data_IF_734126589440
#
_entry.id   IF_734126589440
#
_cell.length_a   1.000
_cell.length_b   1.000
_cell.length_c   1.000
_cell.angle_alpha   90.00
_cell.angle_beta   90.00
_cell.angle_gamma   90.00
#
_symmetry.space_group_name_H-M   'P 1'
#
loop_
_entity.id
_entity.type
_entity.pdbx_description
1 polymer ?
#
# COMPACT_ATOMS: atom_id res chain seq x y z
N UNK A 1 5.88 -14.64 0.89
CA UNK A 1 5.21 -14.63 1.41
C UNK A 1 5.13 -13.39 3.01
N UNK A 2 4.07 -12.92 3.04
CA UNK A 2 4.48 -12.25 4.07
C UNK A 2 4.05 -13.44 5.85
N UNK A 3 5.07 -12.57 6.47
CA UNK A 3 5.11 -13.43 7.83
C UNK A 3 3.82 -12.77 8.51
N UNK A 4 3.28 -11.67 8.44
CA UNK A 4 2.62 -10.67 9.15
C UNK A 4 1.36 -10.84 8.87
N UNK A 5 0.89 -11.02 7.36
CA UNK A 5 -0.34 -11.19 6.71
C UNK A 5 -0.86 -12.36 6.24
N UNK A 6 -2.15 -12.72 6.53
CA UNK A 6 -2.77 -13.93 5.83
C UNK A 6 -3.63 -13.98 4.60
N UNK A 7 -3.48 -14.98 3.65
CA UNK A 7 -4.19 -14.75 2.36
C UNK A 7 -5.20 -13.86 2.11
N UNK A 8 -6.44 -14.45 3.13
CA UNK A 8 -7.58 -13.72 3.07
C UNK A 8 -7.87 -12.22 4.16
N UNK A 9 -6.61 -12.19 4.86
CA UNK A 9 -6.92 -10.87 5.64
C UNK A 9 -7.09 -9.59 4.73
N UNK A 10 -8.07 -8.73 5.93
CA UNK A 10 -8.02 -7.32 5.19
C UNK A 10 -6.49 -6.26 5.80
N UNK A 11 -6.56 -5.84 4.65
CA UNK A 11 -5.19 -4.67 5.18
C UNK A 11 -5.74 -3.41 4.34
N UNK A 12 -5.58 -2.62 4.76
CA UNK A 12 -5.95 -0.86 4.31
C UNK A 12 -4.68 0.04 3.86
N UNK A 13 -5.37 0.68 2.68
CA UNK A 13 -4.68 0.93 1.85
C UNK A 13 -5.16 2.84 1.47
N UNK A 14 -4.56 3.63 0.92
CA UNK A 14 -4.69 4.63 0.63
C UNK A 14 -4.93 4.91 -0.73
N UNK A 15 -6.15 5.29 -1.23
CA UNK A 15 -6.72 5.76 -2.91
C UNK A 15 -6.90 7.15 -2.89
N UNK A 16 -6.55 7.55 -4.04
CA UNK A 16 -6.40 8.66 -3.90
C UNK A 16 -7.58 8.87 -5.01
N UNK A 17 -8.09 10.19 -5.21
CA UNK A 17 -9.02 10.75 -5.65
C UNK A 17 -10.37 9.20 -6.27
N UNK A 18 -10.66 9.08 -4.94
CA UNK A 18 -11.46 8.24 -4.77
C UNK A 18 -13.11 8.10 -6.07
N UNK A 19 -13.66 9.70 -5.72
CA UNK A 19 -14.64 10.02 -6.64
C UNK A 19 -14.03 10.32 -7.82
N UNK A 20 -13.66 10.26 -8.46
CA UNK A 20 -13.05 10.52 -10.21
C UNK A 20 -12.19 9.35 -10.74
N UNK A 21 -11.10 9.32 -10.69
CA UNK A 21 -10.21 8.21 -10.65
C UNK A 21 -9.43 7.68 -9.89
N UNK A 22 -9.89 6.78 -9.34
CA UNK A 22 -9.15 6.25 -7.95
C UNK A 22 -8.41 5.51 -8.52
N UNK A 23 -7.24 5.60 -7.81
CA UNK A 23 -5.64 5.09 -8.08
C UNK A 23 -5.33 4.35 -6.51
N UNK A 24 -4.57 3.58 -6.54
CA UNK A 24 -3.76 3.32 -4.86
C UNK A 24 -2.88 4.26 -5.08
N UNK A 25 -2.46 5.15 -3.60
CA UNK A 25 -0.97 6.14 -3.89
C UNK A 25 -0.28 5.71 -3.35
N UNK A 26 0.59 5.06 -4.47
CA UNK A 26 1.97 5.10 -4.62
C UNK A 26 3.02 5.29 -3.88
N UNK A 27 3.97 5.05 -3.77
CA UNK A 27 5.51 5.19 -3.54
C UNK A 27 6.41 5.83 -3.86
N UNK A 28 7.60 5.90 -4.23
CA UNK A 28 8.70 5.57 -4.45
C UNK A 28 9.65 5.77 -3.93
N UNK A 29 10.74 4.49 -3.91
CA UNK A 29 11.86 4.49 -2.81
C UNK A 29 13.41 5.18 -3.78
N UNK A 30 13.49 6.05 -3.43
CA UNK A 30 14.51 6.86 -4.33
C UNK A 30 16.04 6.12 -4.20
N UNK A 31 16.11 5.53 -3.48
CA UNK A 31 18.04 4.47 -3.48
C UNK A 31 17.57 4.01 -4.15
N UNK A 32 16.46 2.82 -4.37
CA UNK A 32 16.51 1.76 -5.31
C UNK A 32 15.39 2.01 -6.92
N UNK A 33 14.97 2.90 -6.51
CA UNK A 33 13.91 3.30 -7.51
C UNK A 33 12.85 2.29 -7.68
N UNK A 34 12.42 1.56 -6.49
CA UNK A 34 11.12 0.82 -6.01
C UNK A 34 10.00 1.87 -5.75
N UNK A 35 8.93 1.25 -7.02
CA UNK A 35 7.85 1.77 -6.49
C UNK A 35 6.87 0.72 -5.44
N UNK A 36 6.01 1.66 -4.41
CA UNK A 36 5.23 0.62 -3.45
C UNK A 36 3.87 1.35 -3.06
N UNK A 37 2.95 0.58 -2.85
CA UNK A 37 1.76 0.71 -2.38
C UNK A 37 2.00 0.51 -0.42
N UNK A 38 2.25 1.56 0.24
CA UNK A 38 2.12 1.31 1.51
C UNK A 38 0.70 0.85 2.34
N UNK A 39 0.81 -0.50 2.64
CA UNK A 39 -0.25 -1.28 3.45
C UNK A 39 0.09 -0.92 4.51
N UNK A 40 -1.46 -1.07 5.72
CA UNK A 40 -1.56 -0.55 7.24
C UNK A 40 -1.73 -1.89 7.33
N UNK A 41 -1.82 -2.58 9.01
CA UNK A 41 -2.68 -4.25 9.81
C UNK A 41 -4.23 -2.81 10.00
N UNK A 42 -4.10 -1.69 10.49
CA UNK A 42 -4.99 -0.77 11.30
C UNK A 42 -5.32 -0.03 10.17
N UNK A 43 -6.64 0.42 10.55
CA UNK A 43 -7.26 1.81 9.80
C UNK A 43 -6.37 2.64 10.48
N UNK A 44 -6.48 2.96 11.60
CA UNK A 44 -5.99 3.99 12.21
C UNK A 44 -4.29 4.63 11.69
N UNK A 45 -3.95 3.17 12.02
CA UNK A 45 -2.42 3.15 11.17
C UNK A 45 -2.20 4.17 9.47
N UNK A 46 -3.14 3.85 8.80
CA UNK A 46 -3.32 4.19 7.64
C UNK A 46 -3.42 5.79 8.05
N UNK A 47 -4.80 6.62 8.83
CA UNK A 47 -5.47 7.70 8.76
C UNK A 47 -3.95 8.41 9.41
N UNK A 48 -3.13 7.52 9.96
CA UNK A 48 -1.99 8.71 11.01
C UNK A 48 -0.96 8.78 10.41
N UNK A 49 -0.50 8.03 9.03
CA UNK A 49 0.62 7.91 8.18
C UNK A 49 0.16 9.15 7.06
N UNK A 50 -1.18 8.84 6.46
CA UNK A 50 -1.28 9.89 4.75
C UNK A 50 -0.54 11.04 4.94
N UNK A 51 -0.80 11.43 6.11
CA UNK A 51 -0.27 12.85 5.76
C UNK A 51 1.34 12.65 6.07
N UNK A 52 2.48 11.47 6.23
CA UNK A 52 3.32 11.78 5.87
C UNK A 52 3.82 11.28 4.50
N UNK A 53 2.88 10.64 3.51
CA UNK A 53 2.93 10.71 2.40
C UNK A 53 3.36 11.26 1.37
N UNK A 54 4.10 11.23 0.44
CA UNK A 54 4.49 12.02 -0.93
C UNK A 54 2.75 12.15 -1.41
N UNK A 55 2.29 12.93 -1.72
CA UNK A 55 0.93 13.03 -2.44
C UNK A 55 0.79 14.34 -2.99
N UNK A 56 0.22 14.32 -4.06
CA UNK A 56 -0.87 15.34 -4.59
C UNK A 56 -2.16 15.84 -3.53
N UNK A 57 -1.63 17.25 -2.89
CA UNK A 57 -2.71 17.54 -1.57
C UNK A 57 -3.56 18.54 -2.04
N UNK A 58 -4.12 18.67 -3.51
CA UNK A 58 -4.92 18.89 -3.67
C UNK A 58 -5.98 17.77 -4.62
N UNK A 59 -6.00 16.50 -4.33
CA UNK A 59 -6.68 15.60 -4.71
C UNK A 59 -6.92 14.66 -3.10
N UNK A 60 -8.02 14.08 -3.10
CA UNK A 60 -8.64 13.75 -1.87
C UNK A 60 -8.24 12.85 -2.05
N UNK A 61 -7.75 11.98 -0.80
CA UNK A 61 -7.47 10.43 -0.19
C UNK A 61 -8.10 9.97 0.61
N UNK A 62 -8.77 8.79 0.43
CA UNK A 62 -9.46 8.26 1.49
C UNK A 62 -8.98 6.83 1.65
N UNK A 63 -8.72 6.36 2.91
CA UNK A 63 -8.23 4.98 3.88
C UNK A 63 -9.26 4.13 3.00
N UNK A 64 -9.12 2.72 2.80
CA UNK A 64 -10.21 1.68 1.93
C UNK A 64 -9.34 0.76 2.57
N UNK A 65 -10.36 -0.39 3.00
CA UNK A 65 -9.64 -1.51 3.29
C UNK A 65 -10.05 -2.80 1.73
N UNK A 66 -8.64 -3.57 1.43
CA UNK A 66 -8.70 -4.36 0.54
C UNK A 66 -8.40 -5.43 1.12
N UNK A 67 -8.46 -6.69 0.78
CA UNK A 67 -8.28 -8.33 0.85
C UNK A 67 -6.97 -7.97 0.06
N UNK A 68 -5.67 -8.37 1.19
CA UNK A 68 -4.73 -8.88 1.02
C UNK A 68 -3.89 -9.57 -0.73
N UNK A 69 -4.80 -10.74 -0.82
CA UNK A 69 -4.70 -12.00 -1.98
C UNK A 69 -4.82 -10.88 -3.40
N UNK A 70 -5.95 -9.86 -2.92
CA UNK A 70 -6.62 -9.47 -4.31
C UNK A 70 -5.46 -8.57 -4.85
N UNK A 71 -4.71 -7.83 -3.30
CA UNK A 71 -4.26 -6.59 -4.16
C UNK A 71 -2.46 -7.21 -4.23
N UNK A 72 -2.16 -8.09 -3.68
CA UNK A 72 -0.91 -8.72 -4.02
C UNK A 72 -1.04 -8.97 -5.92
N UNK A 73 -2.17 -9.23 -6.30
CA UNK A 73 -2.45 -9.86 -7.67
C UNK A 73 -2.75 -8.73 -8.38
N UNK A 74 -3.40 -7.10 -8.32
CA UNK A 74 -2.93 -6.08 -8.55
C UNK A 74 -1.76 -5.39 -8.06
N UNK A 75 -0.83 -5.48 -7.70
CA UNK A 75 0.25 -4.89 -7.25
C UNK A 75 1.36 -5.80 -8.21
N UNK A 76 1.27 -7.25 -8.27
CA UNK A 76 2.59 -7.75 -9.42
C UNK A 76 1.90 -7.61 -11.15
N UNK A 77 0.86 -7.59 -11.38
CA UNK A 77 0.52 -6.56 -12.63
C UNK A 77 0.95 -5.92 -13.23
N UNK A 78 0.88 -4.52 -11.86
CA UNK A 78 0.87 -3.19 -12.12
C UNK A 78 2.37 -2.98 -11.83
N UNK A 79 3.45 -3.88 -11.49
CA UNK A 79 4.87 -3.63 -11.06
C UNK A 79 5.24 -3.15 -9.78
N UNK A 80 3.97 -3.05 -8.71
CA UNK A 80 4.23 -2.10 -7.48
C UNK A 80 4.63 -3.35 -6.60
N UNK A 81 5.43 -3.45 -5.65
CA UNK A 81 5.92 -3.70 -4.45
C UNK A 81 4.77 -3.67 -3.13
N UNK A 82 4.56 -4.29 -2.20
CA UNK A 82 3.77 -3.97 -1.10
C UNK A 82 4.78 -3.74 -0.26
N UNK A 83 4.59 -2.21 0.54
CA UNK A 83 5.56 -2.19 2.21
C UNK A 83 4.24 -2.06 2.95
N UNK A 84 4.75 -2.77 3.49
CA UNK A 84 3.76 -2.94 5.24
C UNK A 84 4.10 -1.92 6.39
N UNK A 85 3.56 -0.66 6.55
CA UNK A 85 4.13 0.59 7.63
C UNK A 85 3.27 0.24 8.68
N UNK A 86 3.48 0.87 9.64
CA UNK A 86 3.21 1.42 11.07
C UNK A 86 2.92 2.92 10.92
N UNK A 87 2.16 2.97 11.83
CA UNK A 87 1.97 4.57 11.94
C UNK A 87 2.17 5.83 11.86
N UNK A 88 3.41 5.15 12.13
CA UNK A 88 4.97 6.48 12.05
C UNK A 88 5.63 6.54 10.19
N UNK A 89 5.10 5.36 9.59
CA UNK A 89 5.32 5.58 8.38
C UNK A 89 7.11 4.58 8.25
N UNK A 90 7.15 3.54 9.49
CA UNK A 90 8.09 2.45 9.20
C UNK A 90 8.28 1.35 9.00
N UNK A 91 8.71 0.95 7.31
CA UNK A 91 8.86 -0.25 7.21
C UNK A 91 8.71 -1.36 8.22
N UNK A 92 7.59 -2.54 8.15
CA UNK A 92 8.09 -3.22 8.97
C UNK A 92 8.06 -4.71 8.13
N UNK A 93 7.61 -4.95 6.34
CA UNK A 93 8.09 -5.92 5.92
C UNK A 93 7.58 -5.27 4.57
N UNK A 94 8.61 -5.51 3.84
CA UNK A 94 8.96 -5.44 2.16
C UNK A 94 8.22 -6.84 1.53
N UNK A 95 7.31 -6.49 1.23
CA UNK A 95 6.75 -7.76 0.15
C UNK A 95 6.82 -7.28 -1.42
N UNK A 96 7.28 -8.34 -2.15
CA UNK A 96 7.85 -8.16 -3.46
C UNK A 96 6.68 -9.32 -4.40
N UNK A 97 5.47 -8.90 -4.53
CA UNK A 97 4.63 -9.86 -5.62
C UNK A 97 4.96 -10.57 -6.60
N UNK A 98 5.85 -9.93 -7.53
CA UNK A 98 5.82 -10.22 -8.90
C UNK A 98 6.92 -11.21 -8.38
N UNK A 99 7.93 -11.81 -7.34
CA UNK A 99 8.62 -12.82 -6.62
C UNK A 99 7.38 -14.05 -6.18
N UNK A 100 6.53 -14.21 -5.88
CA UNK A 100 5.31 -15.00 -5.45
C UNK A 100 5.01 -15.67 -6.72
N UNK A 101 5.38 -15.30 -7.74
CA UNK A 101 4.57 -15.94 -8.87
C UNK A 101 5.46 -16.88 -9.84
N UNK A 102 6.45 -17.21 -9.08
CA UNK A 102 7.92 -17.40 -9.94
C UNK A 102 7.70 -19.15 -9.10
#
# INVERSE_FOLDING_TARGET
>A
MSTHIKKHQWVYVVIQDPNSNPQYLGQHEEDTGISFIPIFLEKEDALMCVNLMARDKQKLCEVQAVIYEELVDHAAGAGFNLYLLNKAGEVIEKIMPSNLNL
#
